data_IF_987773703125
#
_entry.id   IF_987773703125
#
_cell.length_a   1.000
_cell.length_b   1.000
_cell.length_c   1.000
_cell.angle_alpha   90.00
_cell.angle_beta   90.00
_cell.angle_gamma   90.00
#
_symmetry.space_group_name_H-M   'P 1'
#
loop_
_entity.id
_entity.type
_entity.pdbx_description
1 polymer ?
#
# COMPACT_ATOMS: atom_id res chain seq x y z
N UNK A 1 -5.72 17.21 36.97
CA UNK A 1 -5.10 17.65 36.15
C UNK A 1 -4.39 16.40 35.19
N UNK A 2 -4.43 15.70 34.02
CA UNK A 2 -3.43 14.96 33.56
C UNK A 2 -4.44 13.90 33.32
N UNK A 3 -4.91 13.70 32.05
CA UNK A 3 -5.41 12.11 31.17
C UNK A 3 -4.47 12.64 29.96
N UNK A 4 -3.59 11.92 29.78
CA UNK A 4 -2.78 11.73 28.25
C UNK A 4 -3.32 11.25 27.51
N UNK A 5 -3.70 11.89 26.20
CA UNK A 5 -4.23 11.19 25.35
C UNK A 5 -3.52 11.25 24.04
N UNK A 6 -2.08 10.78 24.24
CA UNK A 6 -1.37 10.46 23.34
C UNK A 6 -2.07 8.97 22.89
N UNK A 7 -2.88 9.08 22.19
CA UNK A 7 -3.21 8.18 21.20
C UNK A 7 -1.85 7.83 19.61
N UNK A 8 -1.53 7.68 20.32
CA UNK A 8 -0.21 7.24 19.07
C UNK A 8 -0.23 5.75 18.62
N UNK A 9 -1.28 6.08 17.60
CA UNK A 9 -1.00 4.68 16.90
C UNK A 9 -0.66 4.16 16.11
N UNK A 10 0.70 2.83 16.26
CA UNK A 10 1.82 2.62 15.63
C UNK A 10 1.38 2.30 14.05
N UNK A 11 1.96 2.26 13.04
CA UNK A 11 1.62 1.96 12.41
C UNK A 11 1.77 0.63 11.65
N UNK A 12 0.75 -0.01 11.16
CA UNK A 12 1.25 -1.88 10.72
C UNK A 12 2.18 -2.23 10.45
N UNK A 13 3.21 -2.90 10.67
CA UNK A 13 4.34 -3.61 10.40
C UNK A 13 3.76 -4.48 9.07
N UNK A 14 4.38 -4.46 8.30
CA UNK A 14 4.06 -4.84 6.39
C UNK A 14 4.40 -6.63 7.15
N UNK A 15 3.54 -7.48 6.76
CA UNK A 15 3.07 -9.00 6.94
C UNK A 15 2.79 -9.66 5.23
N UNK A 16 3.85 -10.47 5.10
CA UNK A 16 4.42 -10.94 3.35
C UNK A 16 3.39 -11.50 3.06
N UNK A 17 3.91 -12.51 4.41
CA UNK A 17 2.48 -13.85 4.22
C UNK A 17 0.68 -13.92 3.83
N UNK A 18 0.66 -12.76 4.62
CA UNK A 18 -1.05 -12.38 4.09
C UNK A 18 -1.20 -10.71 3.64
N UNK A 19 -0.70 -10.77 2.95
CA UNK A 19 -0.82 -9.11 2.61
C UNK A 19 -2.30 -8.82 2.55
N UNK A 20 -3.30 -8.71 2.39
CA UNK A 20 -4.65 -8.32 2.71
C UNK A 20 -4.91 -8.77 4.40
N UNK A 21 -4.39 -8.68 5.12
CA UNK A 21 -4.63 -8.47 6.49
C UNK A 21 -3.61 -7.57 6.89
N UNK A 22 -2.54 -7.24 6.29
CA UNK A 22 -1.83 -5.67 6.46
C UNK A 22 -2.43 -4.64 5.70
N UNK A 23 -3.07 -4.64 4.58
CA UNK A 23 -3.89 -3.61 3.87
C UNK A 23 -5.12 -3.24 5.07
N UNK A 24 -6.13 -4.34 5.63
CA UNK A 24 -7.17 -3.94 6.44
C UNK A 24 -6.49 -3.20 7.51
N UNK A 25 -5.32 -3.45 7.99
CA UNK A 25 -4.35 -2.62 9.21
C UNK A 25 -4.30 -1.90 8.72
N UNK A 26 -3.69 -1.45 7.68
CA UNK A 26 -3.55 0.24 7.25
C UNK A 26 -4.60 0.78 7.04
N UNK A 27 -6.17 0.45 6.69
CA UNK A 27 -6.87 1.21 6.29
C UNK A 27 -7.56 1.19 8.11
N UNK A 28 -7.64 0.85 8.67
CA UNK A 28 -7.90 0.86 10.36
C UNK A 28 -7.25 1.86 10.94
N UNK A 29 -5.69 2.01 10.75
CA UNK A 29 -4.47 2.94 11.02
C UNK A 29 -4.74 4.15 10.66
N UNK A 30 -5.36 4.36 9.11
CA UNK A 30 -5.56 5.59 8.64
C UNK A 30 -6.34 6.48 9.06
N UNK A 31 -7.89 5.38 9.71
CA UNK A 31 -9.13 5.89 9.93
C UNK A 31 -8.60 6.22 11.31
N UNK A 32 -8.09 6.01 12.48
CA UNK A 32 -7.44 5.98 13.47
C UNK A 32 -6.56 7.71 13.67
N UNK A 33 -6.03 7.05 12.52
CA UNK A 33 -4.52 8.48 12.72
C UNK A 33 -5.18 9.93 11.85
N UNK A 34 -6.61 9.43 11.44
CA UNK A 34 -6.79 10.54 10.39
C UNK A 34 -6.71 11.05 9.73
N UNK A 35 -6.02 10.28 9.06
CA UNK A 35 -5.60 10.04 7.33
C UNK A 35 -6.44 9.99 6.42
N UNK A 36 -6.95 11.25 5.72
CA UNK A 36 -7.91 11.01 4.71
C UNK A 36 -7.42 11.34 3.40
N UNK A 37 -6.26 12.04 3.68
CA UNK A 37 -5.54 12.21 2.14
C UNK A 37 -5.20 11.04 1.54
N UNK A 38 -5.65 10.57 -0.43
CA UNK A 38 -5.26 9.59 -0.52
C UNK A 38 -3.58 9.98 -0.68
N UNK A 39 -2.81 10.81 -1.30
CA UNK A 39 -1.50 10.94 -1.38
C UNK A 39 -0.62 10.76 0.07
N UNK A 40 -1.24 11.60 1.42
CA UNK A 40 -0.55 11.07 2.60
C UNK A 40 -0.90 9.29 2.78
N UNK A 41 -1.82 8.96 2.55
CA UNK A 41 -2.03 7.55 2.66
C UNK A 41 -1.14 6.25 1.87
N UNK A 42 -1.10 6.97 0.57
CA UNK A 42 0.45 6.20 -0.18
C UNK A 42 1.64 6.19 0.63
N UNK A 43 2.09 7.58 0.60
CA UNK A 43 3.34 8.12 1.52
C UNK A 43 3.68 7.51 2.55
N UNK A 44 2.59 7.40 3.49
CA UNK A 44 2.92 6.44 4.35
C UNK A 44 2.45 4.95 4.32
N UNK A 45 2.16 4.69 3.34
CA UNK A 45 2.08 2.74 2.79
C UNK A 45 3.64 2.56 2.37
N UNK A 46 4.03 3.56 1.84
CA UNK A 46 5.00 3.17 1.20
C UNK A 46 6.65 3.22 1.77
N UNK A 47 6.85 4.18 3.25
CA UNK A 47 7.72 4.14 4.10
C UNK A 47 7.44 2.75 5.04
N UNK A 48 6.45 2.31 4.93
CA UNK A 48 6.17 0.73 5.91
C UNK A 48 6.60 -0.48 5.01
N UNK A 49 6.51 -0.11 3.50
CA UNK A 49 6.88 -1.50 2.83
C UNK A 49 8.27 -1.74 2.66
N UNK A 50 8.75 -2.87 2.62
CA UNK A 50 10.20 -3.56 2.47
C UNK A 50 10.53 -2.63 1.35
N UNK A 51 11.76 -2.08 1.23
CA UNK A 51 12.65 -1.80 -0.05
C UNK A 51 12.68 -2.68 -1.32
N UNK A 52 12.86 -3.78 -1.27
CA UNK A 52 12.80 -4.68 -2.43
C UNK A 52 11.10 -5.02 -3.25
N UNK A 53 10.33 -4.20 -2.23
CA UNK A 53 9.08 -4.18 -2.87
C UNK A 53 9.15 -3.04 -3.49
N UNK A 54 9.30 -1.62 -2.37
CA UNK A 54 8.94 -0.78 -3.75
C UNK A 54 10.04 -0.61 -4.83
N UNK A 55 10.81 -1.33 -4.66
CA UNK A 55 12.02 -1.24 -5.87
C UNK A 55 11.24 -1.85 -7.11
N UNK A 56 10.70 -3.04 -6.85
CA UNK A 56 9.83 -4.11 -8.00
C UNK A 56 8.87 -2.78 -8.13
N UNK A 57 8.26 -2.27 -7.29
CA UNK A 57 7.10 -1.16 -7.56
C UNK A 57 7.09 0.02 -8.57
N UNK A 58 8.77 0.36 -8.24
CA UNK A 58 8.78 1.78 -8.88
C UNK A 58 9.56 0.92 -10.38
N UNK A 59 9.94 -0.37 -10.75
CA UNK A 59 10.43 -0.87 -11.79
C UNK A 59 8.80 -1.05 -12.63
N UNK A 60 8.35 -1.54 -12.26
CA UNK A 60 6.80 -1.81 -12.85
C UNK A 60 6.21 -0.55 -13.34
N UNK A 61 6.29 0.47 -12.43
CA UNK A 61 5.80 1.85 -13.40
C UNK A 61 6.94 2.31 -14.30
N UNK A 62 7.87 2.19 -13.89
CA UNK A 62 8.86 2.73 -15.15
C UNK A 62 8.96 1.78 -15.98
N UNK A 63 8.86 0.69 -16.31
CA UNK A 63 8.71 -0.63 -17.07
C UNK A 63 7.90 -1.61 -17.05
N UNK A 64 6.22 -0.86 -17.35
CA UNK A 64 5.64 -1.56 -17.09
C UNK A 64 5.29 -2.95 -18.30
N UNK A 65 5.18 -4.26 -18.02
CA UNK A 65 5.84 -5.39 -18.24
C UNK A 65 4.49 -5.47 -19.73
N UNK A 66 5.25 -5.29 -21.23
CA UNK A 66 4.61 -5.45 -22.49
C UNK A 66 3.73 -7.04 -22.67
N UNK A 67 3.50 -7.90 -21.77
CA UNK A 67 2.65 -8.61 -21.28
C UNK A 67 2.70 -9.08 -20.07
N UNK A 68 1.50 -9.60 -18.79
CA UNK A 68 1.34 -10.24 -18.21
C UNK A 68 1.49 -11.48 -17.59
N UNK A 69 3.31 -11.89 -17.67
CA UNK A 69 4.08 -12.84 -17.54
C UNK A 69 3.51 -12.85 -15.81
N UNK A 70 2.85 -14.62 -15.72
CA UNK A 70 2.65 -15.25 -14.88
C UNK A 70 3.64 -15.41 -13.76
N UNK A 71 4.75 -15.02 -13.73
CA UNK A 71 6.10 -15.42 -13.72
C UNK A 71 6.75 -14.39 -12.17
N UNK A 72 6.37 -13.17 -12.51
CA UNK A 72 6.77 -11.88 -11.63
C UNK A 72 6.21 -12.18 -10.14
N UNK A 73 7.00 -12.54 -9.15
CA UNK A 73 6.11 -13.09 -7.64
C UNK A 73 5.23 -11.95 -7.46
N UNK A 74 5.60 -10.70 -7.42
CA UNK A 74 4.70 -9.35 -7.25
C UNK A 74 3.56 -9.21 -7.97
N UNK A 75 3.30 -9.79 -8.61
CA UNK A 75 1.52 -9.51 -9.73
C UNK A 75 0.66 -10.17 -9.02
N UNK A 76 1.13 -10.82 -8.05
CA UNK A 76 -0.26 -11.58 -6.59
C UNK A 76 0.11 -10.70 -5.76
N UNK A 77 0.89 -9.52 -5.35
CA UNK A 77 0.65 -8.93 -4.24
C UNK A 77 -0.43 -7.89 -4.54
N UNK A 78 -1.68 -7.98 -3.65
CA UNK A 78 -2.28 -7.47 -3.24
C UNK A 78 -3.14 -5.84 -3.44
N UNK A 79 -1.40 -5.60 -2.78
CA UNK A 79 -1.17 -4.11 -3.30
C UNK A 79 -1.10 -3.34 -4.75
N UNK A 80 -0.08 -4.23 -5.32
CA UNK A 80 -0.09 -3.85 -6.74
C UNK A 80 -1.17 -3.74 -6.95
N UNK A 81 -2.07 -4.87 -7.38
CA UNK A 81 -3.96 -5.09 -7.88
C UNK A 81 -4.41 -4.12 -7.46
N UNK A 82 -4.61 -3.44 -6.15
CA UNK A 82 -4.98 -1.88 -5.90
C UNK A 82 -4.52 -0.96 -6.79
N UNK A 83 -3.15 -0.95 -6.69
CA UNK A 83 -2.97 0.36 -7.47
C UNK A 83 -2.94 0.25 -8.65
N UNK A 84 -2.76 -1.15 -9.30
CA UNK A 84 -3.45 -1.10 -10.59
C UNK A 84 -4.36 -0.88 -11.15
N UNK A 85 -5.55 -0.93 -9.98
CA UNK A 85 -7.02 -0.61 -9.93
C UNK A 85 -7.32 0.66 -10.18
N UNK A 86 -6.25 1.63 -10.84
CA UNK A 86 -6.79 2.88 -10.88
C UNK A 86 -7.52 2.85 -12.19
N UNK A 87 -8.47 3.62 -12.08
CA UNK A 87 -10.26 3.16 -13.10
C UNK A 87 -9.72 4.41 -14.17
N UNK A 88 -8.59 4.68 -14.63
CA UNK A 88 -8.28 5.97 -15.52
C UNK A 88 -7.98 4.78 -17.20
N UNK A 89 -9.01 3.86 -17.05
CA UNK A 89 -9.08 3.49 -18.83
C UNK A 89 -10.09 3.42 -19.06
N UNK A 90 -11.28 3.63 -18.85
CA UNK A 90 -12.55 4.17 -19.09
C UNK A 90 -13.01 5.73 -19.47
N UNK A 91 -12.37 6.16 -20.87
CA UNK A 91 -13.16 7.02 -21.15
C UNK A 91 -13.13 7.31 -22.61
N UNK A 92 -13.47 6.10 -23.08
CA UNK A 92 -13.90 6.46 -24.77
C UNK A 92 -15.39 6.92 -24.78
#
# INVERSE_FOLDING_TARGET
MCAILDNHVAPPRFFEEDPVIWLVQLDLFFSQAAVDDELSRFRIAATLLPGHLLRDFTDILRNPPLRPTLHHPFRRHPLILLLLQDPSTSKT
#
